data_IF_345633507533
#
_entry.id   IF_345633507533
#
_cell.length_a   1.000
_cell.length_b   1.000
_cell.length_c   1.000
_cell.angle_alpha   90.00
_cell.angle_beta   90.00
_cell.angle_gamma   90.00
#
_symmetry.space_group_name_H-M   'P 1'
#
loop_
_entity.id
_entity.type
_entity.pdbx_description
1 polymer ?
#
# COMPACT_ATOMS: atom_id res chain seq x y z
N UNK A 1 -2.05 18.09 -0.17
CA UNK A 1 -2.09 16.91 -0.20
C UNK A 1 -3.37 16.15 -0.06
N UNK A 2 -3.76 15.36 -0.27
CA UNK A 2 -4.90 14.39 -0.13
C UNK A 2 -4.65 13.62 1.32
N UNK A 3 -4.80 14.57 2.20
CA UNK A 3 -4.82 13.67 3.43
C UNK A 3 -5.69 11.88 3.15
N UNK A 4 -5.47 11.27 4.29
CA UNK A 4 -6.28 10.05 4.85
C UNK A 4 -6.31 8.96 3.62
N UNK A 5 -5.45 8.91 3.26
CA UNK A 5 -4.84 7.67 1.95
C UNK A 5 -4.46 6.69 2.05
N UNK A 6 -4.77 5.04 2.25
CA UNK A 6 -3.91 4.37 2.98
C UNK A 6 -2.91 3.70 1.96
N UNK A 7 -1.97 3.54 2.29
CA UNK A 7 -0.15 3.26 1.71
C UNK A 7 -0.08 2.15 1.89
N UNK A 8 0.15 1.38 0.98
CA UNK A 8 1.05 -0.54 1.22
C UNK A 8 2.38 -0.53 0.26
N UNK A 9 2.87 -1.14 0.64
CA UNK A 9 4.04 -1.74 0.37
C UNK A 9 3.93 -3.59 0.32
N UNK A 10 4.27 -3.93 -0.91
CA UNK A 10 4.17 -5.69 -0.79
C UNK A 10 5.74 -5.93 -1.21
N UNK A 11 6.50 -6.70 -0.21
CA UNK A 11 7.38 -7.29 0.06
C UNK A 11 7.62 -8.74 -0.95
N UNK A 12 7.97 -9.04 -1.89
CA UNK A 12 8.55 -10.37 -2.20
C UNK A 12 9.83 -10.68 -2.20
N UNK A 13 10.02 -12.26 -2.07
CA UNK A 13 11.46 -12.87 -0.88
C UNK A 13 11.63 -13.81 -2.60
N UNK A 14 12.45 -14.61 -2.86
CA UNK A 14 12.87 -15.08 -4.03
C UNK A 14 12.93 -16.14 -2.61
N UNK A 15 12.97 -17.62 -2.91
CA UNK A 15 12.51 -18.95 -2.23
C UNK A 15 14.13 -19.08 -1.84
N UNK A 16 15.64 -18.89 -2.34
CA UNK A 16 16.66 -19.08 -2.04
C UNK A 16 16.68 -18.36 -1.16
N UNK A 17 17.08 -16.66 -1.06
CA UNK A 17 17.21 -15.55 -0.27
C UNK A 17 16.13 -15.98 0.99
N UNK A 18 14.81 -16.08 0.88
CA UNK A 18 13.71 -16.66 1.82
C UNK A 18 14.73 -17.83 2.77
N UNK A 19 14.91 -18.46 2.46
CA UNK A 19 15.51 -19.85 3.17
C UNK A 19 17.07 -19.29 3.95
N UNK A 20 17.99 -18.77 3.09
CA UNK A 20 18.93 -17.95 3.93
C UNK A 20 18.75 -16.88 4.58
N UNK A 21 17.73 -16.28 5.03
CA UNK A 21 17.56 -15.17 5.85
C UNK A 21 17.20 -15.62 6.78
N UNK A 22 16.00 -15.98 6.82
CA UNK A 22 15.40 -17.18 7.82
C UNK A 22 16.73 -18.44 8.95
N UNK A 23 17.17 -19.46 7.74
CA UNK A 23 18.71 -19.82 8.24
C UNK A 23 19.15 -18.86 9.58
N UNK A 24 19.43 -17.74 8.85
CA UNK A 24 20.51 -16.77 9.68
C UNK A 24 19.59 -16.02 10.55
N UNK A 25 18.45 -16.30 10.73
CA UNK A 25 17.18 -15.42 12.21
C UNK A 25 17.05 -13.72 11.61
N UNK A 26 17.16 -13.56 10.22
CA UNK A 26 17.29 -12.05 10.18
C UNK A 26 15.39 -11.91 9.62
N UNK A 27 15.58 -10.86 10.10
CA UNK A 27 14.16 -10.02 10.12
C UNK A 27 13.74 -8.73 9.19
N UNK A 28 12.46 -8.92 8.73
CA UNK A 28 12.14 -8.32 7.98
C UNK A 28 11.64 -6.52 8.48
N UNK A 29 12.12 -5.74 8.39
CA UNK A 29 12.41 -4.33 8.97
C UNK A 29 12.17 -3.54 7.99
N UNK A 30 11.26 -2.79 8.83
CA UNK A 30 10.69 -1.29 8.12
C UNK A 30 10.96 0.10 9.23
N UNK A 31 11.40 0.73 8.34
CA UNK A 31 11.14 2.63 9.03
C UNK A 31 10.65 3.87 8.18
N UNK A 32 9.73 4.64 8.60
CA UNK A 32 8.92 5.91 7.99
C UNK A 32 10.15 6.91 8.13
N UNK A 33 10.16 7.75 7.61
CA UNK A 33 10.93 9.02 7.00
C UNK A 33 10.29 10.05 7.48
N UNK A 34 10.51 10.75 8.70
CA UNK A 34 10.24 11.70 9.24
C UNK A 34 11.60 13.44 9.15
N UNK A 35 11.39 14.21 8.64
CA UNK A 35 12.15 15.29 8.47
C UNK A 35 13.62 14.62 7.77
N UNK A 36 13.48 14.25 6.98
CA UNK A 36 14.51 13.06 5.47
C UNK A 36 14.90 12.58 6.32
N UNK A 37 14.91 11.99 7.50
CA UNK A 37 15.48 11.14 8.71
C UNK A 37 14.68 9.80 8.41
N UNK A 38 15.44 8.73 8.65
CA UNK A 38 15.31 7.25 9.00
C UNK A 38 15.85 7.14 10.90
N UNK A 39 14.93 7.00 11.81
CA UNK A 39 15.69 6.77 13.16
C UNK A 39 14.89 5.92 13.92
N UNK A 40 14.15 5.20 13.15
CA UNK A 40 12.98 4.24 14.55
C UNK A 40 12.78 2.87 13.83
N UNK A 41 13.33 2.25 13.94
CA UNK A 41 12.46 0.53 13.31
C UNK A 41 11.05 0.81 13.74
N UNK A 42 9.98 0.92 12.41
CA UNK A 42 8.91 1.32 12.66
C UNK A 42 8.23 -0.36 12.97
N UNK A 43 8.49 -1.71 12.04
CA UNK A 43 8.38 -2.61 12.24
C UNK A 43 9.58 -3.69 12.25
N UNK A 44 9.65 -4.91 13.03
CA UNK A 44 10.35 -5.63 12.80
C UNK A 44 10.20 -7.14 12.80
N UNK A 45 9.61 -8.04 11.47
CA UNK A 45 9.19 -9.03 11.70
C UNK A 45 10.30 -10.55 11.48
N UNK A 46 10.18 -10.92 12.75
CA UNK A 46 11.09 -12.26 12.08
C UNK A 46 10.39 -13.69 11.57
N UNK A 47 8.92 -13.72 11.32
CA UNK A 47 8.06 -14.89 11.23
C UNK A 47 7.53 -14.47 9.21
N UNK A 48 8.11 -13.48 8.59
CA UNK A 48 7.73 -13.15 7.16
C UNK A 48 7.69 -14.22 6.23
N UNK A 49 6.59 -14.43 5.53
CA UNK A 49 6.49 -14.95 4.67
C UNK A 49 7.60 -14.80 3.20
N UNK A 50 7.22 -15.38 1.99
CA UNK A 50 8.18 -15.28 0.55
C UNK A 50 6.99 -13.75 -0.11
N UNK A 51 5.50 -13.69 0.08
CA UNK A 51 4.53 -12.25 -0.06
C UNK A 51 4.45 -11.82 1.71
N UNK A 52 4.83 -10.57 1.66
CA UNK A 52 4.28 -9.66 2.70
C UNK A 52 3.75 -8.47 2.34
N UNK A 53 2.73 -7.83 3.01
CA UNK A 53 2.29 -6.71 3.13
C UNK A 53 2.42 -5.97 4.04
N UNK A 54 3.12 -4.75 3.90
CA UNK A 54 3.12 -3.69 5.11
C UNK A 54 2.11 -2.66 4.77
N UNK A 55 1.11 -1.93 5.37
CA UNK A 55 0.22 -1.19 5.23
C UNK A 55 0.38 0.14 6.27
N UNK A 56 0.22 1.15 5.96
CA UNK A 56 -0.20 2.33 6.83
C UNK A 56 -1.51 3.18 6.69
N UNK A 57 -1.80 4.32 7.58
CA UNK A 57 -2.42 5.16 7.16
C UNK A 57 -1.67 6.82 7.85
N UNK A 58 -1.59 8.01 7.37
CA UNK A 58 -1.20 8.70 7.78
C UNK A 58 -1.98 9.55 9.01
N UNK A 59 -2.18 9.03 9.88
CA UNK A 59 -2.65 8.95 11.02
C UNK A 59 -1.75 8.75 12.34
N UNK A 60 -1.03 10.29 13.50
CA UNK A 60 -0.03 10.46 13.93
C UNK A 60 -0.50 10.30 15.41
N UNK A 61 0.60 10.25 15.88
CA UNK A 61 -0.06 10.40 17.71
C UNK A 61 1.29 11.14 18.01
N UNK A 62 1.75 11.97 18.42
CA UNK A 62 2.62 13.17 19.17
C UNK A 62 3.46 12.72 20.11
N UNK A 63 4.24 12.42 20.95
CA UNK A 63 4.47 12.34 21.86
C UNK A 63 6.17 13.08 22.21
N UNK A 64 6.35 13.15 23.38
CA UNK A 64 8.17 13.10 23.86
C UNK A 64 8.82 12.28 24.46
N UNK A 65 10.25 12.22 24.25
CA UNK A 65 10.80 11.33 25.16
C UNK A 65 12.46 12.18 25.84
N UNK A 66 12.81 11.17 26.55
CA UNK A 66 13.69 12.23 27.55
C UNK A 66 14.94 11.82 27.47
N UNK A 67 15.32 10.66 26.15
CA UNK A 67 16.42 9.95 25.38
C UNK A 67 16.40 9.85 24.09
N UNK A 68 17.35 9.94 23.39
CA UNK A 68 17.89 9.73 22.21
C UNK A 68 19.16 8.42 21.91
N UNK A 69 19.39 7.22 21.64
CA UNK A 69 20.34 6.28 21.70
C UNK A 69 19.99 5.46 20.79
N UNK A 70 21.09 4.86 19.85
CA UNK A 70 21.03 3.94 19.38
C UNK A 70 21.16 2.46 19.97
N UNK A 71 20.33 1.64 19.28
CA UNK A 71 20.26 0.28 19.30
C UNK A 71 19.53 0.25 20.68
N UNK A 72 18.44 1.11 21.37
CA UNK A 72 17.74 1.67 22.27
C UNK A 72 16.13 1.70 21.97
N UNK A 73 15.39 0.79 22.29
CA UNK A 73 13.81 1.12 22.53
C UNK A 73 13.31 2.82 22.83
N UNK A 74 12.52 3.12 21.54
CA UNK A 74 11.76 4.53 21.73
C UNK A 74 11.12 4.43 23.45
N UNK A 75 11.36 4.98 24.63
CA UNK A 75 10.38 5.35 25.73
C UNK A 75 9.80 6.46 25.36
N UNK A 76 8.74 6.56 25.38
CA UNK A 76 7.74 7.44 25.65
C UNK A 76 7.63 8.03 27.03
N UNK A 77 7.50 9.14 27.57
CA UNK A 77 8.10 9.86 28.19
C UNK A 77 7.08 10.62 28.91
N UNK A 78 6.28 11.23 28.19
CA UNK A 78 5.25 12.22 28.24
C UNK A 78 3.53 11.34 27.68
N UNK A 79 2.67 11.90 28.10
CA UNK A 79 1.70 10.94 27.14
C UNK A 79 1.52 11.23 26.02
N UNK A 80 0.87 10.78 25.35
CA UNK A 80 0.76 11.19 23.54
C UNK A 80 -0.46 11.43 23.00
N UNK A 81 -0.64 12.03 21.99
CA UNK A 81 -1.95 12.64 21.82
C UNK A 81 -2.32 12.32 20.06
N UNK A 82 -3.02 12.64 19.95
CA UNK A 82 -3.64 12.20 18.29
C UNK A 82 -3.21 13.73 17.30
N UNK A 83 -2.48 13.53 16.29
CA UNK A 83 -2.16 15.23 15.56
C UNK A 83 -2.25 15.09 14.31
N UNK A 84 -2.37 15.86 13.23
CA UNK A 84 -2.38 16.11 12.11
C UNK A 84 -1.47 17.00 11.52
N UNK A 85 -1.08 16.80 10.12
CA UNK A 85 -0.46 17.65 9.06
C UNK A 85 -1.18 19.50 9.63
N UNK A 86 -0.27 20.26 9.77
CA UNK A 86 -0.73 21.72 10.08
C UNK A 86 -1.16 22.25 12.03
N UNK A 87 -1.19 20.80 12.49
CA UNK A 87 -1.79 21.09 13.76
C UNK A 87 -0.37 21.30 14.52
N UNK A 88 -0.90 21.51 15.90
CA UNK A 88 0.23 21.72 17.04
C UNK A 88 -0.54 21.02 18.33
N UNK A 89 0.59 20.78 19.11
CA UNK A 89 0.40 20.31 20.24
C UNK A 89 0.98 20.95 21.60
N UNK A 90 0.87 21.46 22.63
CA UNK A 90 1.88 22.16 23.77
C UNK A 90 2.35 20.91 24.60
N UNK A 91 3.45 21.06 24.97
CA UNK A 91 3.89 20.36 26.02
C UNK A 91 3.89 21.07 27.26
N UNK A 92 3.37 20.92 28.44
CA UNK A 92 3.26 22.20 29.32
C UNK A 92 4.68 21.94 30.08
N UNK A 93 4.29 22.62 31.24
CA UNK A 93 5.37 23.24 32.15
C UNK A 93 5.64 21.85 33.41
N UNK A 94 4.35 21.15 32.87
CA UNK A 94 4.33 19.48 34.02
C UNK A 94 4.60 18.67 33.23
N UNK A 95 5.48 18.84 31.63
CA UNK A 95 5.11 17.26 31.45
C UNK A 95 3.91 16.92 30.32
N UNK A 96 3.07 17.38 30.59
CA UNK A 96 1.35 17.05 29.99
C UNK A 96 1.33 17.65 28.48
N UNK A 97 1.36 16.72 27.38
CA UNK A 97 1.00 17.07 26.45
C UNK A 97 -0.21 17.16 25.80
N UNK A 98 -0.64 18.28 25.68
CA UNK A 98 -2.08 19.06 25.57
C UNK A 98 -2.70 18.31 24.23
N UNK A 99 -4.20 18.23 23.70
CA UNK A 99 -4.85 17.93 23.16
C UNK A 99 -4.51 18.97 21.63
N UNK A 100 -4.34 18.48 20.21
CA UNK A 100 -3.82 19.36 18.90
C UNK A 100 -4.94 20.06 18.89
N UNK A 101 -4.04 21.49 18.48
CA UNK A 101 -4.86 23.00 18.06
C UNK A 101 -4.32 23.07 16.41
N UNK A 102 -5.08 23.89 16.14
CA UNK A 102 -4.51 24.67 14.52
C UNK A 102 -3.59 25.32 14.50
N UNK A 103 -2.70 25.52 14.03
CA UNK A 103 -1.58 26.78 14.17
C UNK A 103 -0.08 25.93 13.86
N UNK A 104 0.12 25.10 13.25
CA UNK A 104 1.72 24.63 12.69
C UNK A 104 1.62 24.89 11.44
N UNK A 105 2.39 24.78 10.36
CA UNK A 105 2.74 24.50 8.58
C UNK A 105 1.79 23.28 8.22
N UNK A 106 1.03 23.76 7.37
CA UNK A 106 0.36 23.05 6.57
C UNK A 106 0.49 21.06 6.45
N UNK A 107 1.95 21.39 6.32
CA UNK A 107 2.96 20.04 5.76
C UNK A 107 3.39 19.15 6.51
N UNK A 108 3.68 19.73 8.05
CA UNK A 108 4.27 19.94 9.43
C UNK A 108 3.39 19.38 10.60
N UNK A 109 4.25 18.49 11.45
CA UNK A 109 3.34 18.35 13.25
C UNK A 109 4.07 19.37 13.99
N UNK A 110 3.59 20.29 14.85
CA UNK A 110 4.37 21.00 15.40
C UNK A 110 4.20 20.65 17.01
N UNK A 111 5.34 20.55 17.72
CA UNK A 111 5.48 20.58 18.79
C UNK A 111 5.93 22.00 19.84
N UNK A 112 5.20 22.44 20.58
CA UNK A 112 5.43 23.55 21.43
C UNK A 112 5.76 23.65 22.61
N UNK A 113 6.82 23.42 22.79
CA UNK A 113 7.63 22.91 24.75
C UNK A 113 7.87 24.17 25.45
N UNK A 114 7.43 23.72 26.33
CA UNK A 114 7.19 24.80 27.63
C UNK A 114 8.06 23.91 28.72
N UNK A 115 7.94 22.67 28.73
CA UNK A 115 8.59 21.76 30.27
C UNK A 115 10.30 21.94 30.17
N UNK A 116 10.77 22.02 29.29
CA UNK A 116 12.42 21.81 29.17
C UNK A 116 13.15 20.77 28.42
N UNK A 117 14.17 20.20 28.34
CA UNK A 117 14.69 19.25 27.92
C UNK A 117 13.93 18.29 26.96
N UNK A 118 13.74 17.77 26.18
CA UNK A 118 12.98 16.78 25.56
C UNK A 118 13.41 16.69 24.12
N UNK A 119 12.90 15.00 23.64
CA UNK A 119 13.08 15.04 22.40
C UNK A 119 11.28 14.47 21.96
N UNK A 120 11.09 15.77 20.74
CA UNK A 120 10.01 15.37 20.11
C UNK A 120 10.03 14.54 19.33
N UNK A 121 8.68 13.62 19.14
CA UNK A 121 8.91 12.00 18.83
C UNK A 121 7.37 11.91 18.20
N UNK A 122 7.30 10.99 16.70
CA UNK A 122 5.89 10.47 16.28
C UNK A 122 6.00 8.99 16.08
N UNK A 123 4.91 8.78 16.58
CA UNK A 123 4.29 7.55 16.20
C UNK A 123 3.19 7.72 15.00
N UNK A 124 2.90 6.82 14.24
CA UNK A 124 2.31 6.08 13.15
C UNK A 124 1.48 4.49 12.77
N UNK A 125 0.11 4.65 12.96
CA UNK A 125 -0.63 3.64 12.66
C UNK A 125 -0.36 3.13 11.56
N UNK A 126 -0.03 1.68 11.33
CA UNK A 126 0.41 0.73 10.80
C UNK A 126 -0.52 -0.71 11.08
N UNK A 127 -0.47 -1.73 9.78
CA UNK A 127 -0.91 -2.80 9.68
C UNK A 127 0.66 -3.84 9.15
N UNK A 128 1.05 -4.60 10.10
CA UNK A 128 2.00 -5.33 9.83
C UNK A 128 1.62 -6.72 8.94
N UNK A 129 2.90 -7.11 8.67
CA UNK A 129 3.11 -8.59 7.50
C UNK A 129 2.16 -9.56 8.36
N UNK A 130 1.44 -9.60 9.07
CA UNK A 130 0.34 -10.62 9.99
C UNK A 130 -0.91 -9.70 9.65
N UNK A 131 -1.37 -8.57 9.32
CA UNK A 131 -2.85 -8.35 9.25
C UNK A 131 -3.06 -7.52 10.81
N UNK A 132 -1.76 -7.48 11.55
CA UNK A 132 -2.11 -6.83 12.91
C UNK A 132 -2.40 -5.40 13.00
N UNK A 133 -2.87 -4.50 13.56
CA UNK A 133 -2.62 -3.06 13.52
C UNK A 133 -2.30 -2.53 14.91
N UNK A 134 -1.71 -1.58 14.57
CA UNK A 134 -0.68 -0.97 15.83
C UNK A 134 -0.32 0.32 15.48
N UNK A 135 -0.05 1.11 16.55
CA UNK A 135 0.78 2.39 16.66
C UNK A 135 1.71 2.31 17.28
N UNK A 136 3.02 2.84 16.74
CA UNK A 136 4.15 2.49 17.04
C UNK A 136 4.83 3.57 16.76
N UNK A 137 6.05 4.02 17.78
CA UNK A 137 6.89 4.99 17.08
C UNK A 137 7.94 4.91 16.10
N UNK A 138 7.83 6.10 14.96
CA UNK A 138 8.66 6.04 13.76
C UNK A 138 9.50 7.08 13.65
N UNK A 139 9.75 7.87 14.81
CA UNK A 139 10.67 8.75 14.78
C UNK A 139 10.82 9.68 16.42
N UNK A 140 11.93 9.94 16.76
CA UNK A 140 12.41 10.19 17.56
C UNK A 140 13.45 11.20 17.56
N UNK A 141 13.49 12.94 17.82
CA UNK A 141 14.24 14.12 17.40
C UNK A 141 15.96 13.36 17.81
N UNK A 142 16.85 13.26 17.20
CA UNK A 142 18.23 13.01 17.78
C UNK A 142 18.78 14.14 18.86
N UNK A 143 18.15 15.29 18.58
CA UNK A 143 18.69 16.33 19.48
C UNK A 143 17.33 17.01 20.31
N UNK A 144 17.92 17.63 21.50
CA UNK A 144 16.80 17.91 22.65
C UNK A 144 16.55 19.27 22.16
N UNK A 145 15.06 19.36 22.49
CA UNK A 145 14.43 20.73 22.51
C UNK A 145 14.54 21.11 23.64
N UNK A 146 15.24 22.62 24.05
CA UNK A 146 14.81 23.11 25.88
C UNK A 146 13.58 23.75 25.79
N UNK A 147 13.27 25.20 25.30
CA UNK A 147 11.82 25.80 24.93
C UNK A 147 12.20 26.09 23.68
N UNK A 148 10.15 26.11 23.09
CA UNK A 148 10.55 26.78 21.69
C UNK A 148 9.30 25.78 20.84
N UNK A 149 9.74 25.73 19.77
CA UNK A 149 8.84 24.64 18.86
C UNK A 149 9.90 23.93 17.65
N UNK A 150 9.55 22.54 17.49
CA UNK A 150 10.15 22.13 16.97
C UNK A 150 8.81 21.39 15.53
N UNK A 151 9.47 21.12 14.73
CA UNK A 151 8.48 20.75 13.68
C UNK A 151 9.18 19.10 13.05
N UNK A 152 8.13 18.60 13.01
CA UNK A 152 8.30 17.39 12.06
C UNK A 152 7.56 17.02 10.97
N UNK A 153 7.83 16.26 10.16
CA UNK A 153 7.20 16.53 8.70
C UNK A 153 7.39 15.21 8.32
N UNK A 154 6.82 14.18 8.42
CA UNK A 154 6.36 12.86 8.09
C UNK A 154 6.10 13.33 6.46
N UNK A 155 6.85 12.09 6.17
CA UNK A 155 7.20 11.73 4.32
C UNK A 155 6.67 10.91 3.83
N UNK A 156 5.72 10.55 3.03
CA UNK A 156 5.24 9.22 2.76
C UNK A 156 6.22 8.31 2.20
N UNK A 157 7.04 7.72 2.55
CA UNK A 157 8.78 7.15 2.55
C UNK A 157 8.97 6.06 3.45
N UNK A 158 9.01 5.05 2.96
CA UNK A 158 9.28 3.67 3.98
C UNK A 158 11.18 3.34 3.74
N UNK A 159 12.05 2.82 4.78
CA UNK A 159 12.79 2.50 4.43
C UNK A 159 12.99 0.86 4.45
N UNK A 160 12.90 -0.53 3.47
CA UNK A 160 12.90 -1.43 3.65
C UNK A 160 14.17 -2.31 4.01
N UNK A 161 14.72 -3.65 5.16
CA UNK A 161 15.74 -4.00 5.00
C UNK A 161 15.60 -5.08 5.76
N UNK A 162 17.25 -5.89 5.66
CA UNK A 162 17.08 -7.09 6.80
C UNK A 162 18.07 -6.82 8.16
N UNK A 163 17.56 -7.55 8.71
CA UNK A 163 18.42 -7.02 10.03
C UNK A 163 18.15 -8.37 11.10
N UNK A 164 19.68 -8.71 11.53
CA UNK A 164 19.00 -9.28 12.69
C UNK A 164 19.01 -8.90 14.68
N UNK A 165 18.39 -9.30 15.73
CA UNK A 165 18.62 -9.07 16.38
C UNK A 165 18.19 -7.57 16.49
N UNK A 166 17.40 -7.28 15.94
CA UNK A 166 16.44 -5.91 16.05
C UNK A 166 15.24 -6.03 16.51
N UNK A 167 14.20 -4.84 16.61
CA UNK A 167 13.03 -4.97 17.46
C UNK A 167 12.31 -4.08 17.24
N UNK A 168 11.01 -4.05 16.63
CA UNK A 168 10.39 -2.78 16.37
C UNK A 168 10.73 -1.83 17.76
N UNK A 169 10.51 -0.05 17.44
CA UNK A 169 10.82 0.46 18.19
C UNK A 169 12.18 1.03 18.54
N UNK A 170 13.26 -0.10 17.96
CA UNK A 170 14.92 0.58 18.20
C UNK A 170 15.20 1.62 17.76
N UNK A 171 15.51 2.82 18.18
CA UNK A 171 16.23 3.94 17.50
C UNK A 171 17.66 3.49 17.02
N UNK A 172 18.09 4.01 15.88
CA UNK A 172 19.13 4.35 15.56
C UNK A 172 19.56 5.39 14.92
N UNK A 173 20.85 5.73 14.27
CA UNK A 173 21.33 7.12 13.55
C UNK A 173 22.61 6.26 12.55
N UNK A 174 22.82 5.22 12.45
CA UNK A 174 23.89 4.40 11.11
C UNK A 174 22.90 4.22 10.27
N UNK A 175 23.41 4.31 8.82
CA UNK A 175 22.98 3.89 8.20
C UNK A 175 22.34 2.21 7.79
N UNK A 176 21.57 1.59 7.73
CA UNK A 176 21.41 0.29 7.44
C UNK A 176 22.15 -0.46 5.68
N UNK A 177 23.21 -1.82 6.50
CA UNK A 177 23.13 -2.63 4.98
C UNK A 177 22.04 -2.90 4.37
N UNK A 178 22.24 -2.73 2.92
CA UNK A 178 21.37 -2.84 1.76
C UNK A 178 20.15 -2.49 2.06
N UNK A 179 19.75 -1.20 2.59
CA UNK A 179 18.55 -1.22 2.52
C UNK A 179 18.03 -0.19 1.51
N UNK A 180 16.49 -0.31 0.97
CA UNK A 180 15.83 0.29 -0.18
C UNK A 180 15.02 1.20 0.34
N UNK A 181 14.99 2.45 -0.60
CA UNK A 181 13.95 3.32 -0.24
C UNK A 181 12.75 2.94 -0.94
N UNK A 182 11.67 3.03 -0.81
CA UNK A 182 10.12 3.07 -1.17
C UNK A 182 9.74 4.37 -0.77
N UNK A 183 9.28 4.62 -2.05
CA UNK A 183 8.64 6.68 -2.30
C UNK A 183 7.21 6.42 -2.26
N UNK A 184 6.42 6.47 -1.98
CA UNK A 184 5.13 6.81 -1.80
C UNK A 184 4.50 7.94 -1.95
N UNK A 185 5.04 9.31 -1.82
CA UNK A 185 4.63 10.17 -1.86
C UNK A 185 3.61 10.65 -2.65
N UNK A 186 3.64 10.25 -4.19
CA UNK A 186 3.21 10.50 -5.53
C UNK A 186 1.95 8.93 -5.94
N UNK A 187 2.51 8.12 -5.56
CA UNK A 187 1.58 6.83 -5.30
C UNK A 187 1.11 6.04 -4.16
N UNK A 188 0.49 5.56 -3.84
CA UNK A 188 -0.26 4.52 -2.68
C UNK A 188 0.00 3.09 -2.35
N UNK A 189 0.55 2.79 -3.40
CA UNK A 189 1.41 1.34 -3.12
C UNK A 189 2.13 0.86 -4.21
N UNK A 190 3.37 -0.02 -3.88
CA UNK A 190 4.63 -0.05 -4.26
C UNK A 190 5.06 -1.67 -4.12
N UNK A 191 5.51 -2.67 -4.75
CA UNK A 191 6.24 -3.26 -5.00
C UNK A 191 7.72 -3.28 -4.86
N UNK A 192 8.52 -4.51 -4.05
CA UNK A 192 9.48 -4.95 -4.10
C UNK A 192 9.85 -6.22 -3.94
N UNK A 193 11.19 -6.78 -4.89
CA UNK A 193 11.37 -8.21 -5.18
C UNK A 193 12.91 -8.16 -4.37
N UNK A 194 13.46 -8.83 -2.88
CA UNK A 194 14.37 -9.13 -2.76
C UNK A 194 14.78 -10.37 -3.78
N UNK A 195 16.15 -10.67 -4.62
CA UNK A 195 16.39 -11.68 -5.03
C UNK A 195 17.78 -11.69 -5.81
N UNK A 196 18.62 -12.62 -5.21
CA UNK A 196 19.82 -12.58 -5.35
C UNK A 196 20.74 -11.40 -4.29
N UNK A 197 20.41 -11.24 -3.16
CA UNK A 197 20.46 -10.50 -2.02
C UNK A 197 20.33 -9.07 -2.80
N UNK A 198 19.61 -8.75 -3.46
CA UNK A 198 19.40 -6.90 -4.06
C UNK A 198 17.62 -7.40 -4.42
N UNK A 199 17.46 -5.51 -3.58
CA UNK A 199 15.93 -5.42 -4.19
C UNK A 199 15.96 -5.00 -5.85
N UNK A 200 14.81 -4.92 -6.31
CA UNK A 200 14.97 -4.63 -7.10
C UNK A 200 12.82 -4.29 -7.44
N UNK A 201 12.31 -3.30 -8.45
CA UNK A 201 11.22 -3.59 -8.43
C UNK A 201 10.50 -4.36 -9.53
N UNK A 202 9.65 -5.44 -8.40
CA UNK A 202 9.32 -6.66 -10.10
C UNK A 202 8.58 -6.34 -11.77
N UNK A 203 9.21 -6.12 -12.11
CA UNK A 203 8.39 -6.22 -13.37
C UNK A 203 7.33 -6.78 -13.08
N UNK A 204 5.89 -6.54 -13.81
CA UNK A 204 4.71 -6.91 -13.80
C UNK A 204 5.00 -8.24 -14.63
N UNK A 205 5.74 -8.91 -14.73
CA UNK A 205 5.77 -10.46 -15.12
C UNK A 205 5.99 -11.05 -14.28
N UNK A 206 6.28 -11.34 -12.64
CA UNK A 206 6.65 -12.03 -11.62
C UNK A 206 6.15 -12.47 -10.12
N UNK A 207 4.37 -11.87 -10.64
CA UNK A 207 3.13 -12.70 -9.88
C UNK A 207 3.54 -13.77 -10.02
N UNK A 208 3.85 -14.71 -9.53
CA UNK A 208 4.29 -16.31 -9.18
C UNK A 208 2.69 -16.24 -9.64
N UNK A 209 2.15 -16.71 -10.53
CA UNK A 209 1.00 -17.44 -10.92
C UNK A 209 1.10 -18.35 -11.87
N UNK A 210 0.92 -19.72 -11.67
CA UNK A 210 0.80 -20.61 -12.35
C UNK A 210 0.30 -20.15 -13.64
N UNK A 211 0.38 -19.90 -14.49
CA UNK A 211 -0.12 -19.81 -16.15
C UNK A 211 -1.31 -20.28 -16.09
N UNK A 212 -1.81 -21.33 -16.08
CA UNK A 212 -3.17 -21.60 -15.66
C UNK A 212 -4.00 -20.39 -14.45
N UNK A 213 -3.58 -20.10 -13.34
CA UNK A 213 -4.27 -19.53 -12.57
C UNK A 213 -4.23 -18.10 -12.98
N UNK A 214 -2.93 -17.42 -13.99
CA UNK A 214 -3.60 -16.32 -15.23
C UNK A 214 -4.31 -16.23 -15.54
N UNK A 215 -4.32 -17.92 -16.63
CA UNK A 215 -5.51 -17.68 -17.30
C UNK A 215 -6.78 -18.12 -16.95
N UNK A 216 -7.27 -18.40 -15.48
CA UNK A 216 -8.04 -18.53 -15.01
C UNK A 216 -8.66 -17.06 -14.06
N UNK A 217 -7.64 -16.10 -13.74
CA UNK A 217 -7.72 -14.71 -13.29
C UNK A 217 -8.23 -14.02 -14.45
N UNK A 218 -7.61 -14.29 -15.57
CA UNK A 218 -8.12 -13.83 -17.21
C UNK A 218 -9.46 -14.15 -17.58
N UNK A 219 -9.52 -15.37 -17.25
CA UNK A 219 -10.89 -15.72 -17.75
C UNK A 219 -12.13 -15.82 -16.64
N UNK A 220 -11.84 -15.32 -15.54
CA UNK A 220 -12.77 -14.89 -14.31
C UNK A 220 -13.23 -13.08 -14.78
N UNK A 221 -11.94 -12.45 -14.81
CA UNK A 221 -11.58 -11.24 -15.53
C UNK A 221 -12.40 -10.95 -16.59
N UNK A 222 -12.53 -11.79 -17.89
CA UNK A 222 -13.02 -11.40 -18.88
C UNK A 222 -14.47 -11.97 -19.12
N UNK A 223 -14.95 -13.08 -17.70
CA UNK A 223 -16.20 -13.05 -17.68
C UNK A 223 -16.67 -12.32 -16.43
N UNK A 224 -15.95 -11.63 -15.68
CA UNK A 224 -16.84 -10.87 -14.85
C UNK A 224 -16.59 -9.18 -14.97
N UNK A 225 -15.66 -8.70 -15.61
CA UNK A 225 -15.59 -7.25 -15.95
C UNK A 225 -15.50 -7.35 -17.53
N UNK A 226 -16.47 -7.56 -18.44
CA UNK A 226 -17.20 -7.06 -18.98
C UNK A 226 -18.71 -7.65 -19.65
N UNK A 227 -19.20 -8.69 -19.25
CA UNK A 227 -20.32 -9.30 -19.62
C UNK A 227 -21.95 -7.94 -19.24
N UNK A 228 -21.56 -7.55 -17.87
CA UNK A 228 -22.66 -6.65 -17.39
C UNK A 228 -22.70 -5.14 -18.27
N UNK A 229 -21.32 -4.52 -18.63
CA UNK A 229 -21.22 -3.15 -19.15
C UNK A 229 -21.54 -3.41 -20.25
N UNK A 230 -21.08 -4.32 -20.82
CA UNK A 230 -21.20 -4.47 -22.38
C UNK A 230 -22.26 -5.12 -23.05
N UNK A 231 -23.27 -6.13 -22.25
CA UNK A 231 -24.45 -6.69 -22.07
C UNK A 231 -25.61 -5.54 -21.95
N UNK A 232 -25.76 -4.01 -21.12
CA UNK A 232 -26.29 -2.83 -20.78
C UNK A 232 -26.12 -2.29 -21.96
N UNK A 233 -25.18 -2.23 -22.27
CA UNK A 233 -24.76 -0.88 -24.15
C UNK A 233 -25.48 -2.05 -24.88
N UNK A 234 -25.07 -3.13 -25.31
CA UNK A 234 -25.59 -4.07 -26.14
C UNK A 234 -27.45 -4.29 -26.22
N UNK A 235 -27.52 -4.52 -25.15
CA UNK A 235 -29.27 -4.90 -24.55
C UNK A 235 -30.10 -3.66 -24.86
N UNK A 236 -29.54 -2.22 -24.49
CA UNK A 236 -30.18 -0.72 -24.40
C UNK A 236 -29.95 -0.97 -26.51
N UNK A 237 -29.22 -1.21 -26.81
CA UNK A 237 -28.75 -1.30 -28.62
C UNK A 237 -29.82 -2.24 -29.13
N UNK A 238 -29.90 -2.96 -28.55
CA UNK A 238 -30.65 -4.17 -29.14
C UNK A 238 -32.03 -4.93 -28.43
N UNK A 239 -32.71 -4.14 -28.30
CA UNK A 239 -34.36 -4.50 -27.69
C UNK A 239 -35.08 -4.67 -28.98
N UNK A 240 -34.99 -6.20 -29.45
CA UNK A 240 -35.86 -6.60 -30.50
C UNK A 240 -35.16 -7.99 -30.77
N UNK A 241 -33.90 -8.36 -31.28
CA UNK A 241 -33.96 -9.31 -32.51
C UNK A 241 -33.52 -10.33 -32.37
N UNK A 242 -32.42 -11.16 -31.43
CA UNK A 242 -31.26 -12.24 -31.42
C UNK A 242 -31.16 -13.29 -29.92
N UNK A 243 -31.84 -14.55 -30.31
CA UNK A 243 -31.58 -15.44 -29.33
C UNK A 243 -29.80 -16.05 -29.26
N UNK A 244 -29.03 -15.95 -29.83
CA UNK A 244 -27.27 -16.74 -30.20
C UNK A 244 -26.85 -15.51 -31.13
N UNK A 245 -25.91 -15.37 -30.32
CA UNK A 245 -24.89 -15.00 -31.19
C UNK A 245 -23.27 -15.46 -31.32
N UNK A 246 -22.46 -15.36 -31.81
CA UNK A 246 -20.83 -15.39 -31.93
C UNK A 246 -20.21 -14.21 -31.91
N UNK A 247 -19.11 -14.42 -31.51
CA UNK A 247 -18.43 -12.91 -31.88
C UNK A 247 -16.42 -13.95 -31.99
N UNK A 248 -15.95 -13.40 -33.14
CA UNK A 248 -14.40 -13.96 -33.28
C UNK A 248 -13.01 -12.89 -32.83
N UNK A 249 -12.25 -12.65 -32.46
CA UNK A 249 -11.50 -11.88 -31.60
C UNK A 249 -10.28 -12.47 -32.25
N UNK A 250 -8.92 -11.72 -32.99
CA UNK A 250 -7.99 -11.95 -33.93
C UNK A 250 -7.09 -11.31 -33.25
N UNK A 251 -5.93 -11.31 -32.59
CA UNK A 251 -5.13 -10.90 -32.30
C UNK A 251 -4.21 -9.99 -33.32
N UNK A 252 -3.33 -9.18 -32.95
CA UNK A 252 -1.84 -8.95 -34.50
C UNK A 252 -1.56 -9.96 -34.73
N UNK A 253 -0.80 -11.15 -34.38
CA UNK A 253 -0.17 -12.65 -34.42
C UNK A 253 -1.36 -13.46 -35.07
N UNK A 254 -2.62 -13.26 -35.56
CA UNK A 254 -3.35 -14.08 -36.38
C UNK A 254 -3.77 -15.59 -35.69
N UNK A 255 -4.00 -15.11 -33.88
CA UNK A 255 -4.55 -15.87 -33.17
C UNK A 255 -6.03 -15.46 -32.78
N UNK A 256 -6.66 -16.42 -33.11
CA UNK A 256 -8.78 -16.33 -32.93
C UNK A 256 -8.84 -17.04 -31.89
N UNK A 257 -9.32 -16.14 -31.16
CA UNK A 257 -10.89 -16.21 -29.88
C UNK A 257 -12.37 -16.86 -30.24
N UNK A 258 -12.96 -17.35 -30.65
CA UNK A 258 -14.30 -17.66 -31.04
C UNK A 258 -14.98 -17.90 -29.10
N UNK A 259 -15.92 -16.89 -29.29
CA UNK A 259 -16.61 -16.99 -28.11
C UNK A 259 -18.24 -17.04 -28.46
N UNK A 260 -18.94 -18.30 -28.35
CA UNK A 260 -20.11 -18.80 -28.32
C UNK A 260 -20.94 -18.56 -26.80
N UNK A 261 -22.00 -17.61 -27.05
CA UNK A 261 -22.65 -17.55 -26.06
C UNK A 261 -23.99 -18.40 -26.08
N UNK A 262 -24.17 -19.10 -25.45
CA UNK A 262 -25.86 -19.61 -25.64
C UNK A 262 -26.13 -19.58 -23.93
N UNK A 263 -27.54 -19.42 -23.90
CA UNK A 263 -28.05 -18.64 -22.44
C UNK A 263 -28.47 -20.28 -21.92
N UNK A 264 -27.73 -20.74 -20.44
CA UNK A 264 -28.19 -21.56 -19.93
C UNK A 264 -28.86 -20.48 -18.82
N UNK A 265 -30.22 -21.29 -17.96
CA UNK A 265 -31.07 -20.75 -17.02
C UNK A 265 -30.26 -20.75 -16.00
N UNK A 266 -30.04 -19.77 -15.01
CA UNK A 266 -30.87 -19.44 -13.43
C UNK A 266 -29.56 -19.00 -12.85
N UNK A 267 -28.96 -17.99 -12.72
CA UNK A 267 -28.41 -17.35 -11.71
C UNK A 267 -29.66 -16.91 -10.69
N UNK A 268 -29.21 -16.76 -9.17
CA UNK A 268 -30.51 -17.32 -8.47
C UNK A 268 -30.15 -15.28 -8.15
N UNK A 269 -31.45 -15.23 -7.61
CA UNK A 269 -31.72 -13.38 -6.88
C UNK A 269 -30.81 -12.74 -6.05
N UNK A 270 -29.90 -13.56 -5.01
CA UNK A 270 -28.70 -13.23 -4.56
C UNK A 270 -27.77 -12.63 -5.49
N UNK A 271 -26.91 -13.55 -6.02
CA UNK A 271 -26.00 -12.87 -7.13
C UNK A 271 -26.37 -11.34 -8.06
N UNK A 272 -27.29 -11.36 -8.37
CA UNK A 272 -28.06 -10.17 -9.36
C UNK A 272 -27.91 -9.07 -7.99
N UNK A 273 -28.05 -9.15 -7.07
CA UNK A 273 -28.18 -7.77 -5.38
C UNK A 273 -26.57 -7.66 -5.58
N UNK A 274 -25.26 -8.88 -5.38
CA UNK A 274 -24.41 -8.06 -5.31
C UNK A 274 -23.80 -7.89 -6.25
N UNK A 275 -23.85 -8.47 -7.50
CA UNK A 275 -23.84 -7.39 -8.47
C UNK A 275 -23.73 -5.91 -9.16
N UNK A 276 -25.02 -5.87 -8.17
CA UNK A 276 -25.84 -4.17 -8.49
C UNK A 276 -24.90 -3.38 -7.37
N UNK A 277 -24.43 -3.73 -6.48
CA UNK A 277 -24.02 -3.33 -5.33
C UNK A 277 -22.35 -3.15 -6.21
N UNK A 278 -22.27 -4.06 -6.40
CA UNK A 278 -20.31 -3.56 -7.40
C UNK A 278 -20.37 -2.81 -8.51
N UNK A 279 -21.21 -2.76 -8.72
CA UNK A 279 -21.60 -1.53 -9.74
C UNK A 279 -22.13 -0.14 -9.77
N UNK A 280 -22.64 0.09 -8.13
CA UNK A 280 -22.80 1.18 -7.37
C UNK A 280 -21.55 1.57 -6.83
N UNK A 281 -20.49 1.28 -6.79
CA UNK A 281 -19.15 1.69 -6.59
C UNK A 281 -18.46 2.17 -7.29
N UNK A 282 -18.57 3.52 -8.14
CA UNK A 282 -18.14 3.72 -9.19
C UNK A 282 -16.04 4.02 -8.86
N UNK A 283 -15.76 3.70 -7.43
CA UNK A 283 -14.44 3.62 -7.55
C UNK A 283 -13.60 2.17 -8.01
N UNK A 284 -14.29 1.24 -7.32
CA UNK A 284 -14.36 -0.14 -7.55
C UNK A 284 -13.96 -0.57 -9.26
N UNK A 285 -15.24 0.26 -9.82
CA UNK A 285 -15.13 0.03 -11.28
C UNK A 285 -14.44 0.55 -11.87
N UNK A 286 -14.00 1.77 -11.74
CA UNK A 286 -12.62 2.82 -12.17
C UNK A 286 -10.80 2.24 -11.57
N UNK A 287 -11.19 1.66 -10.59
CA UNK A 287 -9.88 1.15 -10.40
C UNK A 287 -9.47 -0.52 -11.21
N UNK A 288 -11.00 -1.47 -11.25
CA UNK A 288 -11.33 -2.66 -12.20
C UNK A 288 -10.80 -2.32 -13.53
N UNK A 289 -11.25 -0.77 -13.86
CA UNK A 289 -10.83 -0.78 -15.38
C UNK A 289 -9.75 -0.36 -15.42
N UNK A 290 -9.08 0.54 -14.50
CA UNK A 290 -7.60 1.11 -15.06
C UNK A 290 -6.80 -0.40 -15.15
N UNK A 291 -6.69 -1.34 -13.97
CA UNK A 291 -6.20 -2.85 -13.90
C UNK A 291 -6.66 -3.35 -15.16
N UNK A 292 -7.55 -3.62 -15.62
CA UNK A 292 -7.50 -4.20 -17.05
C UNK A 292 -7.12 -3.36 -18.38
N UNK A 293 -7.44 -2.35 -18.49
CA UNK A 293 -6.85 -1.18 -19.14
C UNK A 293 -5.53 -1.28 -19.33
N UNK A 294 -4.65 -1.70 -17.99
CA UNK A 294 -2.86 -1.85 -17.83
C UNK A 294 -2.43 -3.29 -18.58
N UNK A 295 -3.43 -4.28 -18.25
CA UNK A 295 -3.46 -5.80 -18.65
C UNK A 295 -3.09 -5.41 -20.58
N UNK A 296 -4.34 -5.03 -20.99
CA UNK A 296 -4.52 -4.91 -22.34
C UNK A 296 -3.07 -4.32 -23.00
N UNK A 297 -3.29 -3.23 -22.25
CA UNK A 297 -1.32 -2.86 -22.65
C UNK A 297 -0.25 -3.15 -22.71
N UNK A 298 -0.08 -4.34 -21.35
CA UNK A 298 0.78 -4.79 -21.16
C UNK A 298 1.17 -6.00 -22.13
N UNK A 299 0.20 -6.35 -22.86
CA UNK A 299 -0.22 -7.22 -23.54
C UNK A 299 -0.03 -6.98 -24.90
N UNK A 300 0.20 -5.28 -24.89
CA UNK A 300 0.49 -5.13 -26.70
C UNK A 300 -0.86 -5.23 -28.14
N UNK A 301 -1.84 -5.45 -26.92
CA UNK A 301 -3.77 -5.95 -27.60
C UNK A 301 -4.19 -4.23 -28.45
N UNK A 302 -3.66 -4.25 -29.68
CA UNK A 302 -4.21 -2.75 -30.05
C UNK A 302 -5.46 -3.66 -30.82
N UNK A 303 -6.96 -2.79 -30.72
CA UNK A 303 -8.12 -2.94 -30.93
C UNK A 303 -8.10 -2.24 -32.23
N UNK A 304 -8.29 -2.96 -33.66
CA UNK A 304 -8.17 -2.20 -34.57
C UNK A 304 -9.50 -1.86 -35.66
N UNK A 305 -10.98 -2.76 -35.10
CA UNK A 305 -11.65 -2.24 -35.55
C UNK A 305 -13.22 -3.76 -34.80
N UNK A 306 -14.31 -3.21 -34.53
CA UNK A 306 -15.29 -3.78 -34.52
C UNK A 306 -16.04 -4.10 -35.77
N UNK A 307 -16.40 -4.85 -36.29
CA UNK A 307 -17.60 -5.43 -37.57
C UNK A 307 -18.44 -6.50 -37.09
N UNK A 308 -19.73 -5.88 -36.98
CA UNK A 308 -21.09 -6.53 -37.08
C UNK A 308 -20.78 -7.31 -37.90
N UNK A 309 -21.08 -8.30 -38.41
CA UNK A 309 -21.46 -9.95 -40.00
C UNK A 309 -23.01 -9.83 -39.00
N UNK A 310 -23.89 -9.81 -40.32
CA UNK A 310 -24.91 -10.24 -40.33
C UNK A 310 -25.13 -11.82 -40.56
N UNK A 311 -25.97 -12.87 -39.32
CA UNK A 311 -26.41 -13.81 -40.16
C UNK A 311 -27.59 -14.00 -40.50
N UNK A 312 -27.98 -14.61 -41.82
CA UNK A 312 -29.23 -14.92 -42.08
C UNK A 312 -30.09 -15.83 -41.24
#
# INVERSE_FOLDING_TARGET
MPAGQDKSVDIQIDPDDLKTLKDNNYKLCFAKKVNDTYNVVWQSAGDYLADNSFAWQPLYRLFGSNSFSGDVKVRVSTNDVAIGLGDQAVLDKEGILHDASTGGPPTEITMVNQFGKIHPGLSAYSTDVHGESSTTPIYVAEKEIVLGQDTLTPVEAVQVWFEQNIATSTMFSDARSNAEEIDLTTVNTAARLYSGGKWSTPTASSLYTDPATVLTIIATLTAAVSLYDLMTKISSRLTGVYKDFKAEVTSEGGTTVKIKYKEQPRLTGARLTQTRQLQQDPKLVDQLSDIALRAFAQLNVGYTAMQAIPGR
#
